data_IF_430818914466
#
_entry.id   IF_430818914466
#
_cell.length_a   1.000
_cell.length_b   1.000
_cell.length_c   1.000
_cell.angle_alpha   90.00
_cell.angle_beta   90.00
_cell.angle_gamma   90.00
#
_symmetry.space_group_name_H-M   'P 1'
#
loop_
_entity.id
_entity.type
_entity.pdbx_description
1 polymer ?
#
# COMPACT_ATOMS: atom_id res chain seq x y z
N UNK A 1 5.67 12.78 22.29
CA UNK A 1 6.26 10.69 21.80
C UNK A 1 4.75 10.08 22.21
N UNK A 2 4.09 10.23 20.74
CA UNK A 2 3.03 9.29 21.49
C UNK A 2 3.22 8.12 20.38
N UNK A 3 3.52 7.03 21.22
CA UNK A 3 3.95 5.51 21.09
C UNK A 3 2.19 5.00 21.05
N UNK A 4 1.43 5.28 19.81
CA UNK A 4 0.30 4.78 19.75
C UNK A 4 0.76 3.22 18.83
N UNK A 5 0.55 2.09 19.28
CA UNK A 5 0.60 0.65 18.83
C UNK A 5 -0.57 0.86 17.95
N UNK A 6 -0.01 -0.05 16.68
CA UNK A 6 -0.06 -0.55 15.37
C UNK A 6 -1.23 -1.04 15.52
N UNK A 7 -2.65 -0.41 15.93
CA UNK A 7 -4.15 -0.89 16.12
C UNK A 7 -4.70 0.13 14.70
N UNK A 8 -5.22 -0.84 13.98
CA UNK A 8 -6.02 -0.25 13.03
C UNK A 8 -6.69 1.56 12.91
N UNK A 9 -6.51 2.32 12.44
CA UNK A 9 -6.93 3.68 12.49
C UNK A 9 -8.28 3.32 12.59
N UNK A 10 -9.25 3.97 13.24
CA UNK A 10 -10.36 4.26 12.33
C UNK A 10 -10.78 6.06 12.56
N UNK A 11 -11.26 6.35 11.14
CA UNK A 11 -11.67 7.49 10.85
C UNK A 11 -12.69 8.06 11.39
N UNK A 12 -13.21 9.08 12.02
CA UNK A 12 -14.53 9.99 12.09
C UNK A 12 -15.27 10.15 11.23
N UNK A 13 -16.55 10.27 11.17
CA UNK A 13 -17.50 9.86 10.51
C UNK A 13 -17.42 11.51 10.19
N UNK A 14 -16.92 12.52 10.82
CA UNK A 14 -17.13 14.07 10.52
C UNK A 14 -16.29 14.17 9.62
N UNK A 15 -15.30 13.32 9.72
CA UNK A 15 -14.01 13.59 8.35
C UNK A 15 -14.34 12.94 7.12
N UNK A 16 -15.46 12.05 7.36
CA UNK A 16 -16.06 11.54 5.74
C UNK A 16 -16.70 12.17 5.08
N UNK A 17 -16.29 12.34 4.00
CA UNK A 17 -17.49 12.53 2.35
C UNK A 17 -17.63 11.63 1.97
N UNK A 18 -19.19 11.24 1.52
CA UNK A 18 -19.64 10.26 0.92
C UNK A 18 -20.35 10.62 -0.39
N UNK A 19 -20.23 9.92 -1.57
CA UNK A 19 -20.67 9.95 -3.03
C UNK A 19 -21.13 8.56 -3.28
N UNK A 20 -22.56 8.60 -3.73
CA UNK A 20 -23.23 7.44 -4.44
C UNK A 20 -23.41 8.12 -5.85
N UNK A 21 -23.65 6.16 -6.52
CA UNK A 21 -23.58 6.56 -8.28
C UNK A 21 -24.08 5.07 -8.23
N UNK A 22 -24.77 4.82 -9.88
CA UNK A 22 -24.46 4.22 -10.45
C UNK A 22 -23.20 2.55 -10.34
N UNK A 23 -23.68 1.71 -10.20
CA UNK A 23 -22.45 1.08 -10.73
C UNK A 23 -22.87 0.72 -12.09
N UNK A 24 -21.03 0.63 -12.96
CA UNK A 24 -20.87 0.37 -14.06
C UNK A 24 -20.36 -0.85 -14.05
N UNK A 25 -21.20 -1.55 -15.37
CA UNK A 25 -21.46 -2.96 -15.37
C UNK A 25 -22.49 -3.53 -16.47
N UNK A 26 -22.21 -4.44 -16.83
CA UNK A 26 -23.58 -5.30 -18.27
C UNK A 26 -23.98 -5.74 -16.95
N UNK A 27 -25.12 -5.64 -16.86
CA UNK A 27 -26.47 -5.83 -15.60
C UNK A 27 -27.73 -5.02 -16.08
N UNK A 28 -28.81 -6.41 -15.67
CA UNK A 28 -30.23 -5.64 -16.26
C UNK A 28 -30.81 -4.53 -15.31
N UNK A 29 -31.86 -3.92 -15.32
CA UNK A 29 -32.87 -3.09 -14.50
C UNK A 29 -32.05 -2.57 -13.86
N UNK A 30 -31.93 -3.75 -12.27
CA UNK A 30 -31.31 -3.30 -10.96
C UNK A 30 -30.44 -2.29 -11.27
N UNK A 31 -29.46 -2.54 -11.89
CA UNK A 31 -28.04 -1.65 -12.55
C UNK A 31 -28.19 -0.47 -12.64
N UNK A 32 -29.96 -0.17 -13.22
CA UNK A 32 -29.56 1.21 -14.11
C UNK A 32 -30.57 2.00 -12.98
N UNK A 33 -31.32 1.46 -12.08
CA UNK A 33 -31.79 2.23 -11.04
C UNK A 33 -31.78 2.78 -9.37
N UNK A 34 -30.57 1.69 -9.33
CA UNK A 34 -29.74 1.53 -7.35
C UNK A 34 -28.83 2.96 -8.26
N UNK A 35 -28.25 3.73 -7.35
CA UNK A 35 -27.03 4.16 -6.94
C UNK A 35 -26.39 2.85 -5.87
N UNK A 36 -26.05 2.41 -5.69
CA UNK A 36 -25.46 0.64 -5.04
C UNK A 36 -23.77 1.59 -4.82
N UNK A 37 -22.88 1.77 -5.54
CA UNK A 37 -21.36 2.03 -5.75
C UNK A 37 -21.47 3.24 -4.37
N UNK A 38 -20.30 3.49 -3.51
CA UNK A 38 -20.32 3.76 -2.73
C UNK A 38 -18.60 4.40 -2.85
N UNK A 39 -18.46 5.76 -2.99
CA UNK A 39 -16.88 6.32 -2.76
C UNK A 39 -17.13 7.57 -1.44
N UNK A 40 -16.22 7.03 -0.87
CA UNK A 40 -15.67 7.98 0.18
C UNK A 40 -14.10 8.16 0.12
N UNK A 41 -14.87 9.81 0.68
CA UNK A 41 -13.45 10.70 0.29
C UNK A 41 -13.24 11.50 1.70
N UNK A 42 -11.75 11.73 2.13
CA UNK A 42 -11.15 11.80 3.12
C UNK A 42 -9.89 12.66 3.10
N UNK A 43 -10.01 13.80 3.86
CA UNK A 43 -8.56 15.13 3.66
C UNK A 43 -7.64 14.59 4.21
N UNK A 44 -6.26 14.16 3.92
CA UNK A 44 -5.37 13.62 5.00
C UNK A 44 -4.45 15.45 5.47
N UNK A 45 -4.77 16.46 4.87
CA UNK A 45 -4.61 17.92 5.43
C UNK A 45 -5.11 18.03 6.46
N UNK A 46 -6.13 18.02 6.33
CA UNK A 46 -7.52 18.26 7.92
C UNK A 46 -7.93 17.24 8.88
N UNK A 47 -7.41 16.06 8.42
CA UNK A 47 -7.66 15.23 9.27
C UNK A 47 -6.99 15.49 10.73
N UNK A 48 -7.51 15.45 12.01
CA UNK A 48 -7.31 15.67 13.76
C UNK A 48 -6.73 14.56 14.39
N UNK A 49 -7.25 13.40 13.54
CA UNK A 49 -6.61 12.33 14.14
C UNK A 49 -4.98 12.09 13.89
N UNK A 50 -4.27 12.17 12.75
CA UNK A 50 -2.93 12.40 12.78
C UNK A 50 -2.08 13.52 12.92
N UNK A 51 -0.98 13.28 13.57
CA UNK A 51 0.22 13.58 13.91
C UNK A 51 0.59 14.67 13.06
N UNK A 52 2.13 15.11 12.66
CA UNK A 52 2.48 15.60 12.01
C UNK A 52 3.27 14.82 11.02
N UNK A 53 4.03 14.06 11.67
CA UNK A 53 4.98 12.78 11.17
C UNK A 53 4.07 11.79 10.93
N UNK A 54 3.11 11.67 11.14
CA UNK A 54 1.89 10.32 10.41
C UNK A 54 1.79 11.34 9.54
N UNK A 55 1.03 12.40 9.25
CA UNK A 55 0.62 12.99 7.93
C UNK A 55 1.30 13.04 7.05
N UNK A 56 2.73 13.21 7.66
CA UNK A 56 3.94 13.62 6.34
C UNK A 56 4.27 11.84 5.64
N UNK A 57 4.36 10.98 6.51
CA UNK A 57 4.65 9.86 6.04
C UNK A 57 3.62 8.91 5.33
N UNK A 58 1.94 9.78 5.70
CA UNK A 58 0.71 9.26 4.70
C UNK A 58 0.95 9.72 3.36
N UNK A 59 1.36 10.99 3.21
CA UNK A 59 1.37 12.21 2.20
C UNK A 59 2.55 11.10 0.90
N UNK A 60 4.00 10.75 1.77
CA UNK A 60 4.91 10.07 0.53
C UNK A 60 4.35 9.15 0.23
N UNK A 61 3.78 8.13 0.86
CA UNK A 61 3.42 6.91 0.51
C UNK A 61 2.23 6.74 0.29
N UNK A 62 1.31 7.39 0.51
CA UNK A 62 -0.19 7.75 -0.92
C UNK A 62 -0.32 8.93 -1.69
N UNK A 63 0.97 9.25 -2.13
CA UNK A 63 1.49 10.30 -3.17
C UNK A 63 0.51 9.99 -4.53
N UNK A 64 0.51 8.75 -5.14
CA UNK A 64 0.03 8.33 -6.25
C UNK A 64 -1.40 8.16 -5.94
N UNK A 65 -2.00 8.64 -5.05
CA UNK A 65 -3.55 8.19 -4.62
C UNK A 65 -4.39 9.06 -4.25
N UNK A 66 -3.55 10.03 -3.89
CA UNK A 66 -4.06 11.79 -3.38
C UNK A 66 -4.20 12.55 -4.51
N UNK A 67 -5.38 13.06 -4.63
CA UNK A 67 -5.56 14.06 -5.01
C UNK A 67 -4.76 15.71 -5.26
N UNK A 68 -4.85 16.51 -6.21
CA UNK A 68 -3.94 17.59 -5.76
C UNK A 68 -3.86 17.88 -4.90
N UNK A 69 -5.35 18.36 -3.96
CA UNK A 69 -6.33 18.79 -3.09
C UNK A 69 -6.13 17.98 -1.62
N UNK A 70 -4.75 16.92 -1.91
CA UNK A 70 -4.46 15.90 -0.40
C UNK A 70 -5.61 14.90 -0.45
N UNK A 71 -6.80 14.70 -1.15
CA UNK A 71 -7.67 14.07 -0.47
C UNK A 71 -7.63 12.46 -1.21
N UNK A 72 -7.69 11.80 0.07
CA UNK A 72 -7.89 9.96 -0.62
C UNK A 72 -9.38 10.18 -0.85
N UNK A 73 -9.77 9.61 -2.27
CA UNK A 73 -11.01 8.61 -2.53
C UNK A 73 -11.01 7.34 -2.73
N UNK A 74 -11.72 6.43 -1.91
CA UNK A 74 -11.86 5.10 -2.06
C UNK A 74 -13.04 4.67 -2.89
N UNK A 75 -13.48 3.84 -3.40
CA UNK A 75 -14.92 3.40 -4.02
C UNK A 75 -15.40 2.01 -3.87
N UNK A 76 -16.51 1.93 -3.29
CA UNK A 76 -16.53 0.37 -3.71
C UNK A 76 -18.02 -0.15 -4.24
N UNK A 77 -18.09 -1.03 -5.22
CA UNK A 77 -19.75 -1.37 -6.24
C UNK A 77 -19.10 -2.81 -5.73
N UNK A 78 -18.27 -3.45 -5.01
CA UNK A 78 -18.63 -4.99 -4.98
C UNK A 78 -19.86 -5.30 -4.57
N UNK A 79 -20.88 -4.84 -3.74
CA UNK A 79 -22.08 -5.56 -3.22
C UNK A 79 -22.94 -5.00 -3.85
N UNK A 80 -24.40 -6.17 -4.34
CA UNK A 80 -25.49 -5.27 -4.56
C UNK A 80 -26.31 -4.20 -3.80
N UNK A 81 -26.03 -3.88 -1.95
CA UNK A 81 -26.15 -3.51 -1.45
C UNK A 81 -25.10 -2.20 -1.25
N UNK A 82 -26.03 -0.75 -1.13
CA UNK A 82 -25.12 0.46 -0.80
C UNK A 82 -24.34 0.21 0.90
N UNK A 83 -25.24 -0.09 1.73
CA UNK A 83 -24.54 -0.09 2.89
C UNK A 83 -23.28 -0.87 2.89
N UNK A 84 -23.59 -1.96 2.20
CA UNK A 84 -22.20 -2.93 2.36
C UNK A 84 -21.39 -2.67 1.26
N UNK A 85 -21.34 -1.26 -0.04
CA UNK A 85 -20.54 -0.70 -0.48
C UNK A 85 -19.66 0.09 0.36
N UNK A 86 -20.76 0.62 1.29
CA UNK A 86 -20.06 1.75 1.95
C UNK A 86 -18.87 1.35 2.93
N UNK A 87 -19.66 0.67 3.89
CA UNK A 87 -18.79 -0.68 4.56
C UNK A 87 -17.41 -1.23 4.45
N UNK A 88 -17.30 -1.44 3.25
CA UNK A 88 -16.20 -2.21 1.87
C UNK A 88 -15.54 -0.61 1.67
N UNK A 89 -15.53 0.61 1.52
CA UNK A 89 -14.71 1.73 1.30
C UNK A 89 -14.27 1.88 2.18
N UNK A 90 -15.10 2.14 3.41
CA UNK A 90 -14.50 2.75 4.81
C UNK A 90 -13.54 1.83 5.41
N UNK A 91 -13.84 0.77 5.29
CA UNK A 91 -12.43 -0.37 5.63
C UNK A 91 -11.03 -0.27 5.01
N UNK A 92 -11.42 -0.46 3.36
CA UNK A 92 -10.46 0.12 2.76
C UNK A 92 -9.22 1.23 3.06
N UNK A 93 -10.28 2.45 3.32
CA UNK A 93 -9.63 3.39 3.44
C UNK A 93 -9.00 3.51 4.32
N UNK A 94 -9.72 3.08 5.92
CA UNK A 94 -8.51 3.06 6.71
C UNK A 94 -7.80 1.95 7.39
N UNK A 95 -7.92 0.76 5.97
CA UNK A 95 -6.45 -0.32 5.68
C UNK A 95 -5.28 0.74 5.37
N UNK A 96 -5.81 1.88 4.39
CA UNK A 96 -4.40 2.20 3.44
C UNK A 96 -4.01 3.73 4.56
N UNK A 97 -4.57 4.14 5.08
CA UNK A 97 -4.47 5.02 6.15
C UNK A 97 -3.22 4.35 6.73
N UNK A 98 -3.77 3.23 7.84
CA UNK A 98 -3.45 2.11 8.49
C UNK A 98 -2.00 2.04 8.10
N UNK A 99 -1.64 1.47 7.06
CA UNK A 99 -0.41 1.19 6.15
C UNK A 99 0.69 2.13 6.39
N UNK A 100 -0.34 3.06 5.92
CA UNK A 100 0.07 4.62 5.53
C UNK A 100 0.88 4.75 6.43
N UNK A 101 0.79 5.35 7.74
CA UNK A 101 1.07 5.79 8.77
C UNK A 101 2.22 4.92 9.63
N UNK A 102 2.37 3.56 9.17
CA UNK A 102 2.72 2.87 10.22
C UNK A 102 4.31 3.23 9.86
N UNK A 103 5.18 3.33 11.17
CA UNK A 103 6.83 3.91 10.73
C UNK A 103 7.20 2.72 10.33
N UNK A 104 8.61 3.15 9.10
CA UNK A 104 9.02 2.73 8.28
C UNK A 104 10.27 1.62 9.22
N UNK A 105 10.41 0.39 8.84
CA UNK A 105 11.24 -0.50 9.75
C UNK A 105 12.79 -0.41 9.09
N UNK A 106 13.52 0.10 9.96
CA UNK A 106 14.89 0.08 9.04
C UNK A 106 15.44 -1.17 8.40
N UNK A 107 15.18 -1.80 7.60
CA UNK A 107 15.95 -2.52 7.18
C UNK A 107 17.51 -2.74 7.22
N UNK A 108 17.68 -4.21 8.39
CA UNK A 108 19.03 -4.31 8.36
C UNK A 108 19.47 -4.95 7.07
N UNK A 109 20.98 -4.54 6.72
CA UNK A 109 21.58 -5.02 6.07
C UNK A 109 21.69 -6.27 5.84
N UNK A 110 21.31 -7.23 5.04
CA UNK A 110 21.65 -8.86 4.66
C UNK A 110 22.99 -8.93 4.40
N UNK A 111 23.83 -9.46 5.59
CA UNK A 111 24.95 -10.21 5.28
C UNK A 111 25.07 -11.45 4.56
N UNK A 112 26.40 -11.32 3.12
CA UNK A 112 26.14 -12.76 2.50
C UNK A 112 26.61 -14.17 2.82
N UNK A 113 25.44 -14.85 2.55
CA UNK A 113 25.35 -16.10 2.75
C UNK A 113 27.39 -16.63 2.88
N UNK A 114 27.42 -17.75 3.87
CA UNK A 114 28.90 -18.81 3.78
C UNK A 114 28.20 -19.32 2.51
N UNK A 115 27.20 -19.69 1.95
CA UNK A 115 26.97 -20.68 0.79
C UNK A 115 27.89 -19.96 -0.66
N UNK A 116 27.15 -18.18 -0.42
CA UNK A 116 27.39 -17.42 -1.44
C UNK A 116 28.47 -16.87 -1.49
N UNK A 117 29.55 -16.90 -0.36
CA UNK A 117 31.03 -16.69 -0.59
C UNK A 117 31.86 -18.16 -1.18
N UNK A 118 31.50 -19.34 -0.76
CA UNK A 118 31.96 -20.59 -0.98
C UNK A 118 31.65 -20.64 -2.76
N UNK A 119 30.35 -20.44 -2.88
CA UNK A 119 30.72 -20.44 -4.69
C UNK A 119 31.20 -19.78 -5.04
N UNK A 120 31.66 -18.53 -5.03
CA UNK A 120 32.44 -17.27 -5.42
C UNK A 120 34.02 -17.94 -5.43
N UNK A 121 34.52 -18.65 -4.43
CA UNK A 121 35.66 -18.79 -4.19
C UNK A 121 35.83 -20.01 -5.45
N UNK A 122 34.83 -21.27 -5.38
CA UNK A 122 35.07 -22.41 -6.03
C UNK A 122 34.89 -22.06 -7.86
N UNK A 123 34.21 -20.82 -7.71
CA UNK A 123 34.04 -20.50 -9.41
C UNK A 123 35.76 -19.76 -9.73
N UNK A 124 36.21 -19.11 -8.72
CA UNK A 124 37.91 -18.18 -8.95
C UNK A 124 38.42 -19.71 -9.00
N UNK A 125 38.05 -20.57 -8.55
CA UNK A 125 39.49 -21.76 -8.26
C UNK A 125 39.49 -22.47 -9.63
N UNK A 126 37.79 -22.70 -10.28
CA UNK A 126 37.69 -23.47 -11.57
C UNK A 126 38.41 -22.56 -12.36
N UNK A 127 38.45 -21.08 -12.59
CA UNK A 127 38.85 -20.22 -13.84
C UNK A 127 40.47 -20.16 -13.67
N UNK A 128 41.01 -20.31 -12.62
CA UNK A 128 42.70 -20.19 -11.88
C UNK A 128 43.00 -21.99 -12.64
N UNK A 129 42.09 -22.69 -12.51
CA UNK A 129 42.54 -24.28 -12.80
C UNK A 129 42.67 -24.25 -14.43
N UNK A 130 41.75 -23.55 -15.08
CA UNK A 130 41.30 -23.52 -16.60
C UNK A 130 42.63 -22.56 -17.09
N UNK A 131 42.73 -21.48 -16.45
CA UNK A 131 44.20 -20.75 -17.14
C UNK A 131 45.26 -21.88 -17.20
N UNK A 132 45.68 -22.23 -16.15
CA UNK A 132 46.94 -23.02 -15.80
C UNK A 132 46.94 -24.13 -17.05
N UNK A 133 46.33 -25.02 -16.75
CA UNK A 133 45.84 -25.78 -17.82
C UNK A 133 46.45 -25.20 -19.43
N UNK A 134 45.63 -24.19 -19.98
CA UNK A 134 45.81 -23.16 -21.04
C UNK A 134 47.50 -23.18 -21.54
N UNK A 135 47.79 -22.99 -20.38
CA UNK A 135 49.57 -22.48 -20.02
C UNK A 135 50.50 -23.67 -20.22
N UNK A 136 50.10 -24.91 -20.08
CA UNK A 136 50.40 -25.98 -20.19
C UNK A 136 50.46 -27.01 -21.50
N UNK A 137 49.69 -26.65 -22.28
CA UNK A 137 49.56 -26.71 -24.11
C UNK A 137 50.40 -26.45 -24.40
N UNK A 138 51.26 -26.83 -25.35
CA UNK A 138 52.39 -26.24 -26.13
C UNK A 138 51.56 -25.98 -27.41
#
# INVERSE_FOLDING_TARGET
MSTRRHGRIRLPEEELSWRFSRSSGPGGQHVNTSDTRAEVRWSLASSTILDDDEKDRATQRLRSRLTSDGVLAVASSRYRSQHRNREAARVRLEELVTEAVAPVAKRKPTRKSRAADQRRLDAKRRRSDLKRSRRMQP
#
